data_IF_050708344562
#
_entry.id   IF_050708344562
#
_cell.length_a   1.000
_cell.length_b   1.000
_cell.length_c   1.000
_cell.angle_alpha   90.00
_cell.angle_beta   90.00
_cell.angle_gamma   90.00
#
_symmetry.space_group_name_H-M   'P 1'
#
loop_
_entity.id
_entity.type
_entity.pdbx_description
1 polymer ?
#
# COMPACT_ATOMS: atom_id res chain seq x y z
N UNK A 1 -56.03 45.80 39.13
CA UNK A 1 -54.88 46.30 38.53
C UNK A 1 -53.89 45.64 38.77
N UNK A 2 -53.15 44.54 37.81
CA UNK A 2 -51.67 44.14 37.44
C UNK A 2 -50.97 42.90 38.62
N UNK A 3 -51.42 41.82 37.98
CA UNK A 3 -50.39 41.36 38.11
C UNK A 3 -50.33 39.66 37.97
N UNK A 4 -50.61 39.55 36.50
CA UNK A 4 -50.90 38.35 35.75
C UNK A 4 -50.09 38.60 33.99
N UNK A 5 -48.75 38.63 34.00
CA UNK A 5 -47.73 38.13 32.39
C UNK A 5 -46.63 37.52 32.59
N UNK A 6 -46.03 36.87 33.57
CA UNK A 6 -45.07 36.67 33.71
C UNK A 6 -44.79 35.01 33.41
N UNK A 7 -45.78 34.08 33.51
CA UNK A 7 -45.68 32.85 33.56
C UNK A 7 -46.03 31.75 32.26
N UNK A 8 -45.74 32.61 31.77
CA UNK A 8 -46.48 31.50 30.35
C UNK A 8 -45.18 31.54 29.08
N UNK A 9 -43.71 32.44 29.13
CA UNK A 9 -42.82 32.31 27.80
C UNK A 9 -41.92 31.31 28.51
N UNK A 10 -41.73 30.23 30.03
CA UNK A 10 -40.72 30.11 30.05
C UNK A 10 -40.21 28.78 29.68
N UNK A 11 -41.40 27.60 29.26
CA UNK A 11 -41.18 26.35 28.94
C UNK A 11 -40.45 26.33 27.45
N UNK A 12 -41.22 26.92 26.34
CA UNK A 12 -40.54 27.17 25.32
C UNK A 12 -39.51 27.24 24.58
N UNK A 13 -38.82 28.23 25.51
CA UNK A 13 -37.34 28.43 25.10
C UNK A 13 -36.35 27.78 25.28
N UNK A 14 -36.83 27.02 26.24
CA UNK A 14 -35.72 25.95 26.90
C UNK A 14 -35.88 24.57 25.93
N UNK A 15 -37.05 24.33 25.08
CA UNK A 15 -37.16 23.31 24.46
C UNK A 15 -36.83 23.48 22.82
N UNK A 16 -36.45 24.53 22.22
CA UNK A 16 -36.09 24.81 21.41
C UNK A 16 -34.43 25.08 21.74
N UNK A 17 -34.07 25.50 22.37
CA UNK A 17 -32.40 25.40 22.32
C UNK A 17 -31.99 23.78 22.82
N UNK A 18 -32.62 23.14 23.66
CA UNK A 18 -32.37 21.73 23.93
C UNK A 18 -32.49 21.31 22.50
N UNK A 19 -33.55 21.20 20.94
CA UNK A 19 -33.80 20.23 20.25
C UNK A 19 -32.75 20.75 19.64
N UNK A 20 -31.91 22.08 19.15
CA UNK A 20 -30.75 22.43 19.09
C UNK A 20 -29.76 22.23 19.02
N UNK A 21 -29.47 22.18 20.24
CA UNK A 21 -28.29 21.19 20.71
C UNK A 21 -28.26 20.12 19.99
N UNK A 22 -29.47 19.49 20.36
CA UNK A 22 -29.27 17.58 20.55
C UNK A 22 -29.09 18.02 18.61
N UNK A 23 -29.58 18.37 17.54
CA UNK A 23 -29.62 18.37 16.49
C UNK A 23 -27.83 18.77 16.05
N UNK A 24 -27.22 20.08 16.50
CA UNK A 24 -25.47 19.66 16.38
C UNK A 24 -25.55 18.74 16.61
N UNK A 25 -25.51 18.48 17.76
CA UNK A 25 -24.30 17.60 18.22
C UNK A 25 -24.75 15.81 17.53
N UNK A 26 -25.68 15.96 17.19
CA UNK A 26 -26.08 14.61 16.04
C UNK A 26 -25.43 15.00 14.48
N UNK A 27 -25.76 15.80 13.63
CA UNK A 27 -25.29 16.51 12.89
C UNK A 27 -23.46 16.70 12.75
N UNK A 28 -22.49 16.45 14.08
CA UNK A 28 -21.24 16.56 14.36
C UNK A 28 -20.90 15.00 14.50
N UNK A 29 -21.58 14.29 15.57
CA UNK A 29 -21.45 12.76 15.27
C UNK A 29 -21.56 11.95 13.92
N UNK A 30 -22.61 12.70 12.95
CA UNK A 30 -22.63 11.58 11.35
C UNK A 30 -21.68 12.07 10.65
N UNK A 31 -21.00 13.31 11.30
CA UNK A 31 -19.44 13.94 10.14
C UNK A 31 -18.42 13.44 10.29
N UNK A 32 -17.81 12.73 11.06
CA UNK A 32 -17.07 12.19 11.92
C UNK A 32 -16.94 10.29 11.41
N UNK A 33 -17.91 9.64 11.31
CA UNK A 33 -17.87 8.56 11.14
C UNK A 33 -17.88 8.20 9.58
N UNK A 34 -17.94 8.87 8.72
CA UNK A 34 -17.55 8.76 7.39
C UNK A 34 -16.00 8.90 6.87
N UNK A 35 -15.25 9.07 7.61
CA UNK A 35 -13.92 9.80 6.96
C UNK A 35 -13.56 7.91 6.62
N UNK A 36 -13.12 7.66 5.05
CA UNK A 36 -12.38 6.97 5.14
C UNK A 36 -11.30 6.42 6.05
N UNK A 37 -11.25 5.67 6.77
CA UNK A 37 -9.79 5.06 7.87
C UNK A 37 -9.01 4.68 6.44
N UNK A 38 -7.77 5.10 5.88
CA UNK A 38 -6.82 4.38 5.27
C UNK A 38 -6.59 3.03 5.88
N UNK A 39 -6.83 1.86 5.21
CA UNK A 39 -6.11 1.01 5.74
C UNK A 39 -4.97 0.85 5.08
N UNK A 40 -4.04 1.19 5.90
CA UNK A 40 -2.46 0.88 5.98
C UNK A 40 -2.22 -0.78 6.06
N UNK A 41 -1.77 -0.58 4.37
CA UNK A 41 -1.64 -2.54 4.26
C UNK A 41 0.18 -2.17 4.83
N UNK A 42 0.47 -3.00 5.00
CA UNK A 42 1.80 -3.10 6.09
C UNK A 42 2.89 -3.84 4.58
N UNK A 43 3.70 -2.66 4.15
CA UNK A 43 4.49 -3.32 2.85
C UNK A 43 5.45 -4.18 3.65
N UNK A 44 5.95 -5.81 3.12
CA UNK A 44 7.01 -6.58 3.61
C UNK A 44 7.97 -6.59 2.99
N UNK A 45 9.31 -6.61 3.17
CA UNK A 45 10.84 -6.59 2.64
C UNK A 45 11.07 -7.93 2.66
N UNK A 46 11.51 -8.55 1.60
CA UNK A 46 11.95 -9.95 1.33
C UNK A 46 13.44 -10.07 0.78
N UNK A 47 14.28 -10.73 1.37
CA UNK A 47 15.68 -11.20 1.28
C UNK A 47 15.54 -12.45 0.07
N UNK A 48 16.08 -12.46 -1.14
CA UNK A 48 16.21 -13.06 -1.97
C UNK A 48 17.28 -14.26 -1.85
N UNK A 49 17.50 -15.06 -2.22
CA UNK A 49 19.10 -15.98 -2.36
C UNK A 49 19.66 -15.96 -3.68
N UNK A 50 18.82 -15.18 -4.50
CA UNK A 50 19.49 -15.19 -5.85
C UNK A 50 20.37 -13.85 -6.02
N UNK A 51 20.92 -13.60 -7.06
CA UNK A 51 21.48 -12.38 -7.09
C UNK A 51 21.19 -11.34 -8.58
N UNK A 52 22.06 -10.52 -8.52
CA UNK A 52 21.68 -9.69 -9.58
C UNK A 52 22.98 -9.54 -10.73
N UNK A 53 22.73 -9.19 -12.07
CA UNK A 53 23.91 -8.91 -12.56
C UNK A 53 25.36 -9.37 -12.53
N UNK A 54 25.38 -8.30 -11.08
CA UNK A 54 26.82 -7.89 -11.13
C UNK A 54 27.16 -8.90 -9.83
N UNK A 55 26.51 -9.91 -9.21
CA UNK A 55 26.47 -10.92 -8.20
C UNK A 55 26.18 -10.02 -6.76
N UNK A 56 25.51 -9.01 -7.07
CA UNK A 56 24.91 -8.66 -5.61
C UNK A 56 23.47 -9.07 -5.20
N UNK A 57 23.19 -8.80 -4.10
CA UNK A 57 22.25 -9.27 -3.41
C UNK A 57 20.59 -8.26 -4.06
N UNK A 58 19.80 -9.00 -4.19
CA UNK A 58 18.50 -7.92 -4.19
C UNK A 58 17.39 -8.27 -2.76
N UNK A 59 16.70 -7.15 -2.45
CA UNK A 59 15.40 -7.80 -1.77
C UNK A 59 14.08 -7.18 -2.57
N UNK A 60 12.81 -7.77 -2.71
CA UNK A 60 11.70 -7.60 -3.14
C UNK A 60 10.62 -7.31 -1.88
N UNK A 61 9.87 -6.45 -2.07
CA UNK A 61 8.95 -5.75 -1.50
C UNK A 61 7.08 -6.20 -2.08
N UNK A 62 6.34 -6.91 -0.99
CA UNK A 62 5.29 -7.04 -1.56
C UNK A 62 4.04 -6.21 -0.46
N UNK A 63 2.84 -6.00 -0.71
CA UNK A 63 1.86 -5.37 0.01
C UNK A 63 0.88 -6.46 -0.65
N UNK A 64 -0.02 -6.62 -0.06
CA UNK A 64 -1.19 -7.70 0.06
C UNK A 64 -0.79 -8.90 -1.24
N UNK A 65 0.20 -9.57 -0.88
CA UNK A 65 0.27 -10.35 -1.52
C UNK A 65 0.70 -10.09 -3.61
N UNK A 66 0.89 -8.77 -3.75
CA UNK A 66 1.82 -8.19 -4.92
C UNK A 66 3.23 -7.71 -4.67
N UNK A 67 3.98 -8.22 -5.46
CA UNK A 67 5.34 -7.44 -5.86
C UNK A 67 4.62 -6.12 -6.18
N UNK A 68 5.63 -5.02 -4.98
CA UNK A 68 5.50 -3.60 -5.20
C UNK A 68 6.66 -2.79 -5.59
N UNK A 69 8.14 -3.50 -5.12
CA UNK A 69 9.02 -3.08 -5.70
C UNK A 69 10.04 -4.34 -5.41
N UNK A 70 11.51 -4.06 -6.24
CA UNK A 70 12.68 -4.68 -6.07
C UNK A 70 13.80 -4.00 -5.89
N UNK A 71 14.70 -3.77 -4.85
CA UNK A 71 16.15 -3.29 -4.62
C UNK A 71 17.55 -4.02 -4.62
N UNK A 72 17.95 -3.55 -5.72
CA UNK A 72 19.12 -4.16 -6.17
C UNK A 72 20.50 -3.65 -5.75
N UNK A 73 21.39 -3.76 -4.47
CA UNK A 73 22.33 -3.37 -4.03
C UNK A 73 23.39 -3.44 -4.95
N UNK A 74 24.37 -2.48 -4.85
CA UNK A 74 25.74 -2.18 -6.06
C UNK A 74 27.24 -2.65 -5.28
N UNK A 75 27.98 -2.26 -5.94
CA UNK A 75 29.09 -2.42 -5.19
C UNK A 75 29.07 -1.62 -4.03
N UNK A 76 29.90 -1.17 -3.20
CA UNK A 76 29.86 -0.53 -2.13
C UNK A 76 29.92 0.66 -1.95
N UNK A 77 30.67 0.94 -2.94
CA UNK A 77 30.36 2.34 -3.47
C UNK A 77 29.54 3.18 -3.95
N UNK A 78 28.49 2.40 -4.21
CA UNK A 78 27.07 2.92 -4.93
C UNK A 78 26.10 2.66 -4.29
N UNK A 79 24.76 4.09 -4.46
CA UNK A 79 23.59 3.66 -3.50
C UNK A 79 22.93 2.38 -4.46
N UNK A 80 21.93 2.16 -3.83
CA UNK A 80 21.04 1.00 -4.22
C UNK A 80 20.25 1.39 -5.23
N UNK A 81 19.68 0.68 -5.99
CA UNK A 81 18.83 0.92 -7.01
C UNK A 81 17.15 0.53 -6.64
N UNK A 82 16.83 1.14 -6.62
CA UNK A 82 15.20 0.52 -6.08
C UNK A 82 14.16 1.02 -7.31
N UNK A 83 13.33 -0.60 -8.02
CA UNK A 83 12.27 -0.10 -9.15
C UNK A 83 11.30 -0.42 -8.25
N UNK A 84 10.22 0.64 -8.41
CA UNK A 84 8.77 0.39 -8.44
C UNK A 84 8.10 -0.40 -9.33
N UNK A 85 7.59 -1.26 -8.66
CA UNK A 85 6.69 -2.33 -9.95
C UNK A 85 5.51 -1.90 -9.86
N UNK A 86 4.87 -1.92 -11.15
CA UNK A 86 3.72 -2.33 -11.56
C UNK A 86 3.15 -3.44 -11.76
N UNK A 87 2.39 -4.38 -11.76
CA UNK A 87 1.32 -5.74 -12.42
C UNK A 87 1.39 -5.54 -14.00
N UNK A 88 1.71 -6.42 -14.42
CA UNK A 88 1.68 -6.05 -15.94
C UNK A 88 0.22 -7.47 -16.18
N UNK A 89 0.92 -8.46 -15.99
CA UNK A 89 0.03 -9.81 -16.53
C UNK A 89 0.38 -11.00 -15.58
N UNK A 90 -0.44 -11.58 -16.67
CA UNK A 90 0.16 -13.40 -16.29
C UNK A 90 0.43 -14.20 -17.83
N UNK A 91 1.71 -14.81 -17.03
CA UNK A 91 2.17 -15.58 -18.51
C UNK A 91 1.05 -16.80 -19.31
N UNK A 92 1.91 -17.63 -19.52
CA UNK A 92 0.90 -19.10 -19.89
C UNK A 92 1.37 -19.91 -19.13
N UNK A 93 1.99 -19.91 -18.31
CA UNK A 93 2.38 -20.83 -16.98
C UNK A 93 1.74 -20.10 -15.68
N UNK A 94 0.95 -19.14 -15.72
CA UNK A 94 0.19 -18.84 -14.40
C UNK A 94 0.82 -17.97 -13.34
N UNK A 95 1.99 -17.39 -14.04
CA UNK A 95 3.09 -16.77 -13.03
C UNK A 95 3.00 -14.97 -13.60
N UNK A 96 2.08 -14.25 -12.36
CA UNK A 96 2.27 -12.60 -12.44
C UNK A 96 3.61 -12.33 -13.14
N UNK A 97 3.06 -11.59 -13.83
CA UNK A 97 4.49 -10.43 -14.14
C UNK A 97 4.44 -8.86 -14.10
N UNK A 98 5.63 -8.50 -13.24
CA UNK A 98 5.95 -7.56 -12.73
C UNK A 98 6.32 -6.58 -13.87
N UNK A 99 6.64 -5.40 -14.08
CA UNK A 99 7.62 -4.56 -14.98
C UNK A 99 7.93 -3.04 -13.71
N UNK A 100 8.87 -2.46 -13.91
CA UNK A 100 9.44 -1.27 -13.38
C UNK A 100 10.68 -1.01 -14.32
N UNK A 101 11.30 0.00 -13.92
CA UNK A 101 12.44 0.76 -14.23
C UNK A 101 13.86 0.70 -13.40
N UNK A 102 15.13 0.22 -13.96
CA UNK A 102 16.19 0.64 -13.75
C UNK A 102 17.43 1.76 -14.44
N UNK A 103 17.34 2.75 -13.10
CA UNK A 103 18.27 4.43 -13.91
C UNK A 103 17.10 5.24 -14.63
N UNK A 104 16.37 4.77 -14.89
CA UNK A 104 15.48 4.95 -16.28
C UNK A 104 16.06 5.25 -17.64
N UNK A 105 16.95 3.91 -17.32
CA UNK A 105 17.89 3.85 -18.88
C UNK A 105 17.11 1.96 -19.09
N UNK A 106 16.75 1.12 -18.49
CA UNK A 106 16.51 -0.29 -18.81
C UNK A 106 14.93 -0.55 -18.12
N UNK A 107 14.77 -1.66 -18.46
CA UNK A 107 13.17 -2.61 -18.24
C UNK A 107 13.68 -3.60 -16.97
N UNK A 108 12.67 -3.24 -15.77
CA UNK A 108 12.80 -4.43 -14.54
C UNK A 108 11.53 -5.33 -15.33
N UNK A 109 11.82 -6.25 -15.56
CA UNK A 109 11.04 -7.40 -14.88
C UNK A 109 11.07 -8.38 -14.09
N UNK A 110 10.39 -8.66 -13.09
CA UNK A 110 9.92 -9.60 -12.00
C UNK A 110 8.73 -10.35 -12.36
N UNK A 111 9.39 -11.66 -12.33
CA UNK A 111 8.16 -12.90 -12.34
C UNK A 111 7.99 -13.82 -11.18
N UNK A 112 6.92 -13.86 -10.66
CA UNK A 112 6.60 -14.56 -9.57
C UNK A 112 5.99 -16.03 -10.07
N UNK A 113 7.38 -16.60 -9.88
CA UNK A 113 7.02 -18.26 -10.11
C UNK A 113 6.54 -18.91 -9.21
N UNK A 114 6.04 -18.93 -8.00
CA UNK A 114 5.29 -19.53 -7.33
C UNK A 114 3.92 -19.14 -7.25
N UNK A 115 3.33 -18.49 -8.97
CA UNK A 115 2.00 -18.21 -8.81
C UNK A 115 0.64 -16.74 -8.17
N UNK A 116 1.63 -16.19 -7.92
CA UNK A 116 1.25 -15.07 -6.80
C UNK A 116 0.76 -15.12 -5.57
N UNK A 117 0.25 -14.46 -4.70
CA UNK A 117 -0.06 -14.33 -3.18
C UNK A 117 1.03 -14.44 -2.52
N UNK A 118 2.02 -13.38 -2.69
CA UNK A 118 3.41 -13.36 -2.30
C UNK A 118 3.44 -13.59 -0.45
N UNK A 119 4.33 -14.37 -0.17
CA UNK A 119 4.61 -14.56 0.97
C UNK A 119 6.56 -14.84 1.42
N UNK A 120 6.67 -15.05 2.41
CA UNK A 120 8.00 -15.45 2.98
C UNK A 120 8.03 -17.15 2.11
N UNK A 121 8.89 -17.33 1.35
CA UNK A 121 9.63 -18.75 0.35
C UNK A 121 8.68 -18.42 -0.60
N UNK A 122 7.90 -17.23 -1.20
CA UNK A 122 7.66 -17.17 -2.56
C UNK A 122 9.28 -17.12 -3.55
N UNK A 123 8.51 -17.58 -4.40
CA UNK A 123 9.81 -17.78 -5.97
C UNK A 123 10.05 -16.89 -6.68
N UNK A 124 10.88 -16.13 -7.42
CA UNK A 124 10.80 -15.11 -8.34
C UNK A 124 12.25 -15.59 -9.54
N UNK A 125 11.70 -14.79 -10.63
CA UNK A 125 12.67 -14.35 -11.57
C UNK A 125 12.68 -13.08 -11.53
N UNK A 126 14.08 -12.48 -11.80
CA UNK A 126 14.04 -11.09 -12.09
C UNK A 126 15.03 -11.45 -13.25
N UNK A 127 14.40 -9.77 -13.40
CA UNK A 127 15.69 -9.52 -14.92
C UNK A 127 15.57 -7.85 -15.32
N UNK A 128 16.99 -7.60 -16.03
CA UNK A 128 17.18 -6.37 -15.85
C UNK A 128 17.20 -6.64 -17.66
N UNK A 129 16.22 -5.35 -18.49
CA UNK A 129 16.75 -5.26 -20.06
C UNK A 129 16.27 -6.14 -20.38
N UNK A 130 15.34 -7.17 -20.20
CA UNK A 130 14.49 -8.39 -20.77
C UNK A 130 15.89 -9.26 -21.41
N UNK A 131 15.86 -9.80 -20.14
CA UNK A 131 16.92 -11.08 -20.39
C UNK A 131 17.89 -11.25 -20.37
N UNK A 132 18.87 -9.90 -19.61
CA UNK A 132 20.35 -9.63 -19.05
C UNK A 132 20.79 -9.90 -17.87
N UNK A 133 19.84 -10.54 -17.56
CA UNK A 133 20.16 -10.91 -15.74
C UNK A 133 18.97 -12.20 -15.58
N UNK A 134 18.34 -13.18 -16.03
CA UNK A 134 17.42 -14.16 -15.37
C UNK A 134 17.96 -14.74 -14.26
N UNK A 135 17.54 -14.37 -13.25
CA UNK A 135 18.24 -14.61 -11.71
C UNK A 135 17.13 -15.61 -10.89
N UNK A 136 17.03 -16.24 -10.69
CA UNK A 136 16.11 -16.99 -9.66
C UNK A 136 16.09 -17.33 -8.34
N UNK A 137 15.63 -16.87 -7.69
CA UNK A 137 15.78 -16.68 -6.09
C UNK A 137 13.95 -16.67 -5.07
N UNK A 138 14.38 -17.49 -4.25
CA UNK A 138 13.58 -17.76 -3.10
C UNK A 138 13.51 -16.79 -2.08
N UNK A 139 12.37 -15.82 -1.56
CA UNK A 139 12.44 -14.65 -1.45
C UNK A 139 11.91 -14.70 0.28
N UNK A 140 12.55 -14.95 1.50
CA UNK A 140 12.51 -15.18 3.31
C UNK A 140 12.34 -13.58 3.35
N UNK A 141 12.50 -14.13 5.19
CA UNK A 141 12.97 -12.78 5.90
C UNK A 141 13.77 -12.82 6.84
#
# INVERSE_FOLDING_TARGET
KFFSSVWHKFPQQISKLVATLVATFVLLFVGTIFLPVPFAHAAMVLYCDGLDHGGYPYTATYVDGLFTQVRFDRSLDLPPVVSELTYDTVNEQGQPIYRGGYLGAADVVLIDTSGGNVKPGSEVSVSVDNQWNQERGICGV
#
